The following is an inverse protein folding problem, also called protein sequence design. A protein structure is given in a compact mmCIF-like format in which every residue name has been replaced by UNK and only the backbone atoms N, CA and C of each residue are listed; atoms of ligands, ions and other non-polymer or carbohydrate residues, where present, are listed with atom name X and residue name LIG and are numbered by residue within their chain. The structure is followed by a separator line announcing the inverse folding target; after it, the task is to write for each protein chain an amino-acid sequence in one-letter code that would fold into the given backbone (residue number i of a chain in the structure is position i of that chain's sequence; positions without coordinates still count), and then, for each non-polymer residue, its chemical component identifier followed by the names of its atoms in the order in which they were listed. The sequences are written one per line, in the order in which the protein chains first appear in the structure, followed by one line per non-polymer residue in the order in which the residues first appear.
data_IF_327976928962
#
_entry.id   IF_327976928962
#
_cell.length_a   1.000
_cell.length_b   1.000
_cell.length_c   1.000
_cell.angle_alpha   90.00
_cell.angle_beta   90.00
_cell.angle_gamma   90.00
#
_symmetry.space_group_name_H-M   'P 1'
#
loop_
_entity.id
_entity.type
_entity.pdbx_description
1 polymer ?
#
# COMPACT_ATOMS: atom_id res chain seq x y z
N UNK A 1 27.82 28.08 9.69
CA UNK A 1 26.48 27.28 9.32
C UNK A 1 27.23 26.41 8.35
N UNK A 2 26.62 24.93 8.41
CA UNK A 2 27.03 23.96 7.39
C UNK A 2 25.99 22.91 7.31
N UNK A 3 25.36 23.08 5.99
CA UNK A 3 24.29 21.99 5.61
C UNK A 3 24.74 21.44 4.78
N UNK A 4 24.08 20.34 4.30
CA UNK A 4 23.98 19.22 3.29
C UNK A 4 22.40 19.27 2.32
N UNK A 5 22.19 19.69 1.21
CA UNK A 5 21.67 19.72 0.38
C UNK A 5 21.71 18.63 -1.28
N UNK A 6 20.89 18.12 -1.38
CA UNK A 6 21.15 16.69 -2.18
C UNK A 6 19.61 17.11 -3.10
N UNK A 7 19.94 17.52 -4.42
CA UNK A 7 18.92 17.57 -5.35
C UNK A 7 18.97 16.69 -6.20
N UNK A 8 17.83 16.68 -6.43
CA UNK A 8 17.01 15.18 -8.12
C UNK A 8 17.26 14.20 -7.00
N UNK A 9 16.77 14.11 -5.95
CA UNK A 9 16.94 12.59 -4.89
C UNK A 9 16.98 11.33 -5.91
N UNK A 10 17.75 10.23 -5.90
CA UNK A 10 17.41 9.08 -5.97
C UNK A 10 17.43 7.97 -5.02
N UNK A 11 16.87 6.65 -5.80
CA UNK A 11 16.87 5.65 -4.76
C UNK A 11 18.47 5.26 -4.06
N UNK A 12 19.14 5.62 -4.78
CA UNK A 12 20.73 5.65 -4.35
C UNK A 12 21.65 6.38 -3.28
N UNK A 13 20.71 7.33 -3.31
CA UNK A 13 20.72 8.51 -1.94
C UNK A 13 19.94 7.75 -1.06
N UNK A 14 19.45 7.06 -0.93
CA UNK A 14 18.87 6.61 0.45
C UNK A 14 20.19 6.02 1.62
N UNK A 15 21.05 6.58 2.64
CA UNK A 15 21.47 6.47 3.51
C UNK A 15 21.61 6.86 4.98
N UNK A 16 22.69 7.14 5.77
CA UNK A 16 22.27 7.38 7.21
C UNK A 16 23.32 8.39 6.89
N UNK A 17 23.56 9.96 6.65
CA UNK A 17 24.36 10.95 7.01
C UNK A 17 24.66 11.46 8.22
N UNK A 18 25.63 12.17 8.14
CA UNK A 18 26.70 12.56 9.67
C UNK A 18 27.14 13.61 9.21
N UNK A 19 27.36 14.83 9.77
CA UNK A 19 28.44 16.00 9.51
C UNK A 19 29.08 15.44 10.18
N UNK A 20 30.36 16.01 9.63
CA UNK A 20 31.81 15.54 10.22
C UNK A 20 32.75 16.82 10.15
N UNK A 21 33.16 17.61 11.51
CA UNK A 21 33.97 18.67 11.12
C UNK A 21 35.19 18.57 11.59
N UNK A 22 36.36 18.23 10.87
CA UNK A 22 38.10 18.60 11.47
C UNK A 22 38.11 20.09 11.65
N UNK A 23 37.85 20.96 12.88
CA UNK A 23 38.73 22.61 12.93
C UNK A 23 40.27 22.27 12.94
N UNK A 24 40.50 23.17 12.47
CA UNK A 24 42.00 23.50 12.17
C UNK A 24 43.14 23.55 13.38
N UNK A 25 43.50 22.52 13.75
CA UNK A 25 44.87 22.44 14.62
C UNK A 25 45.03 21.51 15.91
N UNK A 26 46.27 21.37 16.00
CA UNK A 26 46.92 19.82 16.18
C UNK A 26 46.42 19.28 17.19
N UNK A 27 45.35 19.93 18.24
CA UNK A 27 44.37 18.99 19.61
C UNK A 27 42.91 19.41 19.14
N UNK A 28 42.20 19.66 18.32
CA UNK A 28 40.95 19.87 18.16
C UNK A 28 40.27 18.49 17.68
N UNK A 29 39.06 17.87 18.57
CA UNK A 29 38.48 16.81 18.69
C UNK A 29 37.91 16.73 17.59
N UNK A 30 37.57 15.76 16.32
CA UNK A 30 36.77 15.58 15.54
C UNK A 30 34.90 15.72 15.86
N UNK A 31 34.36 17.01 15.46
CA UNK A 31 33.08 17.31 15.70
C UNK A 31 31.91 16.44 14.93
N UNK A 32 31.36 15.34 15.67
CA UNK A 32 30.59 14.68 14.71
C UNK A 32 29.00 15.35 15.11
N UNK A 33 27.90 15.33 13.95
CA UNK A 33 26.26 15.46 14.44
C UNK A 33 26.20 13.98 14.61
N UNK A 34 24.80 14.17 15.13
CA UNK A 34 23.63 12.78 15.43
C UNK A 34 23.73 12.71 13.89
N UNK A 35 23.24 10.97 13.78
CA UNK A 35 23.20 10.50 12.53
C UNK A 35 21.80 10.37 11.98
N UNK A 36 21.51 11.10 10.49
CA UNK A 36 20.43 11.09 10.22
C UNK A 36 19.54 10.07 9.27
N UNK A 37 18.58 9.37 9.63
CA UNK A 37 18.63 8.58 7.91
C UNK A 37 17.56 9.55 6.86
N UNK A 38 17.73 9.14 5.94
CA UNK A 38 17.53 9.55 4.68
C UNK A 38 16.35 8.48 4.27
N UNK A 39 15.39 8.27 3.82
CA UNK A 39 14.44 7.21 3.42
C UNK A 39 14.02 7.92 2.09
N UNK A 40 14.53 7.09 1.14
CA UNK A 40 13.55 7.46 -0.11
C UNK A 40 12.15 6.68 -0.84
N UNK A 41 11.02 7.57 -0.44
CA UNK A 41 9.50 7.34 -0.70
C UNK A 41 9.59 6.59 -2.22
N UNK A 42 8.82 5.84 -2.85
CA UNK A 42 9.04 5.25 -3.87
C UNK A 42 7.30 4.83 -4.00
N UNK A 43 6.44 5.27 -4.85
CA UNK A 43 4.78 5.12 -4.93
C UNK A 43 4.66 3.62 -5.57
N UNK A 44 3.90 3.48 -4.80
CA UNK A 44 3.24 1.69 -5.44
C UNK A 44 2.62 1.83 -6.86
N UNK A 45 2.32 1.34 -7.95
CA UNK A 45 1.02 1.11 -8.67
C UNK A 45 -0.09 1.24 -8.37
N UNK A 46 -1.19 1.37 -8.52
CA UNK A 46 -2.73 1.27 -8.47
C UNK A 46 -2.87 -0.16 -8.34
N UNK A 47 -3.95 0.07 -7.26
CA UNK A 47 -4.63 -1.32 -6.90
C UNK A 47 -5.18 -2.06 -8.02
N UNK A 48 -5.16 -3.07 -8.03
CA UNK A 48 -5.78 -3.92 -9.22
C UNK A 48 -6.16 -5.35 -9.16
N UNK A 49 -7.25 -6.15 -9.23
CA UNK A 49 -7.29 -7.10 -8.75
C UNK A 49 -6.85 -8.11 -9.95
N UNK A 50 -6.51 -9.14 -9.98
CA UNK A 50 -5.66 -10.02 -10.66
C UNK A 50 -7.00 -11.37 -11.13
N UNK A 51 -6.71 -12.57 -12.05
CA UNK A 51 -7.47 -13.36 -11.75
C UNK A 51 -9.27 -13.00 -11.88
N UNK A 52 -9.29 -12.46 -12.75
CA UNK A 52 -10.75 -12.17 -13.61
C UNK A 52 -11.20 -13.07 -14.24
N UNK A 53 -12.21 -12.83 -15.47
CA UNK A 53 -12.80 -13.56 -16.31
C UNK A 53 -11.69 -12.88 -17.75
N UNK A 54 -11.83 -13.00 -18.68
CA UNK A 54 -10.85 -12.96 -20.18
C UNK A 54 -11.26 -11.33 -20.27
N UNK A 55 -12.04 -10.83 -19.98
CA UNK A 55 -13.17 -8.96 -20.14
C UNK A 55 -12.34 -8.78 -18.73
N UNK A 56 -11.81 -8.80 -18.10
CA UNK A 56 -11.21 -8.31 -16.84
C UNK A 56 -12.09 -7.75 -16.04
N UNK A 57 -13.45 -7.68 -15.84
CA UNK A 57 -14.20 -6.70 -15.15
C UNK A 57 -15.26 -7.99 -13.92
N UNK A 58 -15.52 -8.96 -14.02
CA UNK A 58 -15.91 -10.01 -13.56
C UNK A 58 -15.67 -10.96 -12.79
N UNK A 59 -15.89 -11.48 -11.73
CA UNK A 59 -15.82 -12.68 -11.02
C UNK A 59 -17.13 -13.58 -10.93
N UNK A 60 -16.54 -14.62 -11.27
CA UNK A 60 -18.06 -15.36 -11.63
C UNK A 60 -18.14 -16.08 -9.71
N UNK A 61 -19.32 -15.83 -9.71
CA UNK A 61 -19.16 -16.83 -7.92
C UNK A 61 -20.29 -17.77 -8.23
N UNK A 62 -20.41 -19.08 -7.72
CA UNK A 62 -21.47 -19.96 -7.47
C UNK A 62 -22.08 -19.76 -6.26
N UNK A 63 -23.34 -19.54 -6.01
CA UNK A 63 -23.99 -19.73 -4.59
C UNK A 63 -23.35 -20.88 -3.78
N UNK A 64 -23.39 -20.70 -2.47
CA UNK A 64 -22.71 -21.68 -1.88
C UNK A 64 -21.72 -22.46 -1.46
N UNK A 65 -20.70 -21.35 -3.04
CA UNK A 65 -19.05 -21.98 -2.97
C UNK A 65 -18.69 -20.92 -2.63
N UNK A 66 -17.47 -20.89 -1.95
CA UNK A 66 -16.28 -19.69 -1.75
C UNK A 66 -15.90 -19.14 -3.23
N UNK A 67 -15.71 -17.90 -2.73
CA UNK A 67 -15.07 -17.06 -4.46
C UNK A 67 -13.74 -16.50 -3.88
N UNK A 68 -12.51 -16.48 -4.28
CA UNK A 68 -11.14 -15.90 -4.32
C UNK A 68 -11.20 -14.40 -5.34
N UNK A 69 -11.02 -13.76 -4.62
CA UNK A 69 -10.72 -12.68 -5.13
C UNK A 69 -9.22 -12.08 -4.58
N UNK A 70 -8.38 -11.69 -5.79
CA UNK A 70 -7.14 -11.04 -5.54
C UNK A 70 -6.60 -9.52 -5.71
N UNK A 71 -5.97 -9.01 -5.38
CA UNK A 71 -5.57 -7.40 -5.32
C UNK A 71 -4.28 -7.44 -5.23
N UNK A 72 -3.53 -6.77 -5.97
CA UNK A 72 -1.95 -6.92 -6.17
C UNK A 72 -1.57 -5.17 -6.37
N UNK A 73 -0.73 -4.44 -5.98
CA UNK A 73 -0.15 -3.01 -5.96
C UNK A 73 1.59 -3.56 -5.68
N UNK A 74 2.51 -3.02 -6.26
CA UNK A 74 3.58 -3.33 -6.77
C UNK A 74 4.83 -2.12 -6.62
N UNK A 75 5.85 -2.33 -6.34
CA UNK A 75 6.68 -1.08 -6.63
C UNK A 75 6.99 -0.22 -5.58
N UNK A 76 5.82 -0.71 -4.01
CA UNK A 76 5.99 0.74 -3.13
C UNK A 76 7.38 0.54 -2.23
N UNK A 77 7.95 1.62 -1.82
CA UNK A 77 8.52 2.26 -0.89
C UNK A 77 7.76 3.04 0.68
N UNK A 78 7.32 2.69 1.56
CA UNK A 78 6.85 1.50 2.05
C UNK A 78 6.14 0.95 0.94
N UNK A 79 6.00 -0.58 1.54
CA UNK A 79 4.70 -1.50 1.12
C UNK A 79 3.48 -0.87 0.69
N UNK A 80 2.71 -1.25 -0.17
CA UNK A 80 1.21 -0.61 0.09
C UNK A 80 0.23 -1.14 1.13
N UNK A 81 -0.58 -0.60 1.90
CA UNK A 81 -1.45 -1.50 2.71
C UNK A 81 -2.42 -1.32 1.11
N UNK A 82 -3.26 -2.85 1.51
CA UNK A 82 -4.37 -3.04 0.53
C UNK A 82 -5.80 -3.59 1.49
N UNK A 83 -6.77 -2.73 0.82
CA UNK A 83 -8.10 -3.59 2.35
C UNK A 83 -9.06 -3.92 0.75
N UNK A 84 -10.32 -4.78 1.25
CA UNK A 84 -10.88 -5.12 0.34
C UNK A 84 -12.39 -4.55 0.75
N UNK A 85 -12.90 -4.22 -0.05
CA UNK A 85 -14.71 -3.56 0.68
C UNK A 85 -15.41 -4.05 -0.39
N UNK A 86 -16.61 -4.27 0.06
CA UNK A 86 -17.96 -4.92 -0.79
C UNK A 86 -18.61 -3.21 -1.32
N UNK A 87 -18.99 -3.03 -2.73
CA UNK A 87 -19.91 -1.95 -2.69
C UNK A 87 -21.52 -2.27 -3.34
N UNK A 88 -22.21 -1.41 -3.19
CA UNK A 88 -23.87 -1.94 -4.18
C UNK A 88 -23.50 -1.35 -5.10
N UNK A 89 -22.57 -0.06 -5.48
CA UNK A 89 -22.61 0.20 -6.98
C UNK A 89 -21.55 0.04 -7.51
N UNK A 90 -21.49 0.38 -8.78
CA UNK A 90 -20.50 0.02 -10.03
C UNK A 90 -18.97 0.88 -9.48
N UNK A 91 -19.79 2.49 -8.91
CA UNK A 91 -18.65 3.62 -8.65
C UNK A 91 -17.79 2.66 -7.40
N UNK A 92 -18.63 1.86 -6.85
CA UNK A 92 -17.44 2.09 -5.25
C UNK A 92 -17.41 2.93 -4.76
N UNK A 93 -18.46 3.57 -4.95
CA UNK A 93 -18.79 4.42 -3.50
C UNK A 93 -19.62 4.17 -2.49
N UNK A 94 -20.42 3.67 -2.48
CA UNK A 94 -21.63 2.93 -1.62
C UNK A 94 -21.35 1.71 -1.14
N UNK A 95 -19.68 2.03 -0.55
CA UNK A 95 -19.57 0.55 0.98
C UNK A 95 -20.17 -0.19 1.68
N UNK A 96 -20.84 -1.11 1.32
CA UNK A 96 -21.75 -1.59 2.75
C UNK A 96 -20.76 -2.50 3.44
N UNK A 97 -19.41 -3.13 3.03
CA UNK A 97 -18.92 -4.06 3.97
C UNK A 97 -17.23 -4.21 3.62
N UNK A 98 -16.49 -4.12 5.12
CA UNK A 98 -15.08 -4.14 4.54
C UNK A 98 -14.46 -5.74 5.32
N UNK A 99 -13.76 -6.11 3.95
CA UNK A 99 -13.65 -7.71 4.30
C UNK A 99 -12.11 -7.19 4.78
N UNK A 100 -12.10 -8.43 6.20
CA UNK A 100 -10.86 -8.45 6.98
C UNK A 100 -10.05 -9.59 6.56
N UNK A 101 -8.98 -9.42 6.21
CA UNK A 101 -8.26 -10.23 5.28
C UNK A 101 -7.70 -11.52 6.49
N UNK A 102 -8.43 -12.07 7.77
CA UNK A 102 -7.94 -12.36 8.69
C UNK A 102 -9.54 -13.82 8.96
N UNK A 103 -10.28 -13.51 7.69
CA UNK A 103 -11.32 -14.74 8.32
C UNK A 103 -11.02 -15.53 6.58
N UNK A 104 -10.80 -16.51 7.25
CA UNK A 104 -10.47 -17.79 6.08
C UNK A 104 -11.72 -18.18 5.87
N UNK A 105 -12.48 -18.24 4.98
CA UNK A 105 -13.62 -18.40 4.24
C UNK A 105 -14.80 -17.13 5.21
N UNK A 106 -15.35 -16.58 4.56
CA UNK A 106 -16.64 -16.19 4.97
C UNK A 106 -17.56 -16.57 3.92
N UNK A 107 -18.36 -17.52 3.66
CA UNK A 107 -19.22 -17.82 2.72
C UNK A 107 -20.25 -16.96 2.80
N UNK A 108 -20.27 -15.66 2.24
CA UNK A 108 -21.99 -15.00 1.78
C UNK A 108 -23.32 -16.29 1.42
N UNK A 109 -23.87 -16.00 2.93
CA UNK A 109 -24.81 -16.55 3.01
C UNK A 109 -25.53 -16.22 1.99
N UNK A 110 -27.18 -16.78 1.51
CA UNK A 110 -27.89 -17.12 0.79
C UNK A 110 -28.60 -15.54 0.96
N UNK A 111 -28.51 -14.95 2.52
CA UNK A 111 -30.02 -14.50 2.89
C UNK A 111 -28.83 -12.86 2.93
N UNK A 112 -27.63 -12.68 3.25
CA UNK A 112 -26.80 -11.28 2.53
C UNK A 112 -26.54 -11.26 0.92
N UNK A 113 -26.48 -12.23 0.50
CA UNK A 113 -26.51 -12.31 -1.32
C UNK A 113 -28.16 -11.47 -1.73
N UNK A 114 -29.44 -11.97 -1.21
CA UNK A 114 -30.74 -11.31 -1.18
C UNK A 114 -30.58 -9.95 -0.84
N UNK A 115 -30.03 -9.62 0.36
CA UNK A 115 -29.90 -7.97 0.92
C UNK A 115 -29.31 -7.21 -0.07
N UNK A 116 -28.11 -7.69 -0.78
CA UNK A 116 -27.44 -6.67 -1.56
C UNK A 116 -28.47 -6.54 -2.73
N UNK A 117 -28.72 -7.85 -3.47
CA UNK A 117 -29.87 -7.62 -4.64
C UNK A 117 -30.85 -7.27 -4.64
N UNK A 118 -31.59 -6.93 -3.02
CA UNK A 118 -32.36 -5.78 -3.11
C UNK A 118 -32.31 -4.16 -2.85
N UNK A 119 -30.71 -4.12 -2.55
CA UNK A 119 -30.09 -2.98 -2.74
C UNK A 119 -30.42 -2.65 -4.48
N UNK A 120 -29.66 -3.09 -4.88
CA UNK A 120 -29.23 -2.66 -6.19
C UNK A 120 -31.13 -2.55 -7.32
N UNK A 121 -32.06 -2.43 -6.56
CA UNK A 121 -33.30 -2.54 -7.27
C UNK A 121 -33.70 -1.04 -6.83
#
# INVERSE_FOLDING_TARGET
EYDLQILNVQLSDEDIYQCQILAAGPEQPLQKSDKVKLTVLVPSTAPRFVDLNDEGETLQGREGYPLSARCISQGGKPEASLEFYISTDRTGENLVRHLVQDTPYEIMTHNELNDIESSIK
#
